data_IF_156567299203
#
_entry.id   IF_156567299203
#
_cell.length_a   1.000
_cell.length_b   1.000
_cell.length_c   1.000
_cell.angle_alpha   90.00
_cell.angle_beta   90.00
_cell.angle_gamma   90.00
#
_symmetry.space_group_name_H-M   'P 1'
#
loop_
_entity.id
_entity.type
_entity.pdbx_description
1 polymer ?
#
# COMPACT_ATOMS: atom_id res chain seq x y z
N UNK A 1 -13.17 24.38 5.28
CA UNK A 1 -12.60 23.33 4.91
C UNK A 1 -13.02 22.31 4.36
N UNK A 2 -12.52 22.60 2.82
CA UNK A 2 -13.37 21.27 2.32
C UNK A 2 -12.01 20.06 2.05
N UNK A 3 -12.37 19.36 2.85
CA UNK A 3 -11.49 18.11 3.02
C UNK A 3 -12.11 17.40 2.12
N UNK A 4 -12.01 16.83 0.99
CA UNK A 4 -12.94 15.97 0.03
C UNK A 4 -11.85 14.66 0.22
N UNK A 5 -12.15 13.59 0.98
CA UNK A 5 -11.39 12.31 0.59
C UNK A 5 -11.41 12.17 -0.70
N UNK A 6 -10.39 11.44 -0.95
CA UNK A 6 -10.25 10.38 -2.39
C UNK A 6 -11.09 9.58 -2.45
N UNK A 7 -12.08 9.36 -3.43
CA UNK A 7 -13.36 8.03 -3.23
C UNK A 7 -12.27 6.79 -3.38
N UNK A 8 -12.85 5.51 -2.23
CA UNK A 8 -11.95 4.42 -2.60
C UNK A 8 -13.31 3.56 -2.95
N UNK A 9 -12.96 2.57 -3.96
CA UNK A 9 -13.85 1.45 -3.92
C UNK A 9 -13.39 0.25 -4.17
N UNK A 10 -13.18 -0.90 -3.63
CA UNK A 10 -13.01 -2.12 -3.51
C UNK A 10 -13.52 -2.77 -4.17
N UNK A 11 -13.56 -3.65 -4.97
CA UNK A 11 -14.48 -4.41 -5.68
C UNK A 11 -13.52 -6.40 -5.25
N UNK A 12 -14.89 -7.22 -4.77
CA UNK A 12 -15.13 -8.38 -4.41
C UNK A 12 -15.34 -9.26 -5.48
N UNK A 13 -14.89 -10.13 -5.86
CA UNK A 13 -15.44 -11.36 -6.62
C UNK A 13 -15.95 -12.56 -6.25
N UNK A 14 -16.94 -12.76 -5.71
CA UNK A 14 -17.03 -14.44 -5.88
C UNK A 14 -17.61 -14.88 -7.74
N UNK A 15 -17.66 -15.71 -7.46
CA UNK A 15 -17.57 -16.89 -8.63
C UNK A 15 -19.25 -16.15 -9.31
N UNK A 16 -19.96 -15.47 -8.62
CA UNK A 16 -21.63 -15.55 -8.76
C UNK A 16 -21.43 -13.97 -9.02
N UNK A 17 -20.84 -13.16 -8.58
CA UNK A 17 -21.04 -11.81 -8.67
C UNK A 17 -19.88 -10.81 -8.29
N UNK A 18 -19.81 -9.42 -9.23
CA UNK A 18 -18.44 -8.78 -8.63
C UNK A 18 -19.66 -7.42 -7.68
N UNK A 19 -19.30 -7.49 -6.39
CA UNK A 19 -19.79 -6.39 -5.21
C UNK A 19 -18.65 -5.75 -5.22
N UNK A 20 -19.05 -4.08 -5.61
CA UNK A 20 -18.20 -3.21 -5.55
C UNK A 20 -18.97 -2.33 -3.62
N UNK A 21 -17.53 -2.24 -3.48
CA UNK A 21 -17.51 -1.79 -1.75
C UNK A 21 -16.96 -0.37 -1.80
N UNK A 22 -17.40 0.32 -0.53
CA UNK A 22 -15.98 1.74 -0.69
C UNK A 22 -16.58 2.19 1.32
N UNK A 23 -15.64 3.06 1.54
CA UNK A 23 -15.86 3.69 2.67
C UNK A 23 -17.36 3.76 3.19
N UNK A 24 -18.26 3.85 2.80
CA UNK A 24 -19.39 3.88 3.39
C UNK A 24 -20.08 2.46 3.47
N UNK A 25 -19.75 1.88 2.26
CA UNK A 25 -20.61 -0.15 1.85
C UNK A 25 -20.14 -0.67 2.24
N UNK A 26 -18.88 -0.86 2.74
CA UNK A 26 -18.16 -1.85 2.92
C UNK A 26 -19.03 -3.03 4.73
N UNK A 27 -19.60 -4.18 4.05
CA UNK A 27 -20.46 -4.74 4.77
C UNK A 27 -19.32 -4.94 6.24
N UNK A 28 -20.03 -5.13 7.35
CA UNK A 28 -19.56 -5.63 8.49
C UNK A 28 -18.96 -7.05 8.62
N UNK A 29 -18.33 -7.41 7.41
CA UNK A 29 -17.71 -8.92 7.31
C UNK A 29 -16.49 -9.57 8.26
N UNK A 30 -16.37 -8.63 9.53
CA UNK A 30 -14.59 -9.39 10.27
C UNK A 30 -15.48 -8.61 11.54
N UNK A 31 -17.02 -8.24 11.85
CA UNK A 31 -17.22 -7.84 13.28
C UNK A 31 -16.16 -7.20 13.69
N UNK A 32 -15.32 -5.87 12.70
CA UNK A 32 -14.53 -5.12 13.08
C UNK A 32 -15.08 -3.82 13.78
N UNK A 33 -14.91 -2.57 14.38
CA UNK A 33 -15.69 -1.26 14.32
C UNK A 33 -15.24 -0.57 13.31
N UNK A 34 -16.26 0.51 12.88
CA UNK A 34 -16.03 1.39 11.49
C UNK A 34 -15.00 2.14 12.24
N UNK A 35 -13.94 3.03 11.46
CA UNK A 35 -13.19 4.16 11.60
C UNK A 35 -13.33 5.36 10.50
N UNK A 36 -13.63 6.47 11.00
CA UNK A 36 -13.89 7.50 10.06
C UNK A 36 -12.67 7.76 9.35
N UNK A 37 -13.46 8.10 8.01
CA UNK A 37 -12.60 8.41 6.55
C UNK A 37 -11.50 7.55 6.40
N UNK A 38 -11.52 5.84 7.22
CA UNK A 38 -10.88 4.86 5.89
C UNK A 38 -11.12 3.54 5.96
N UNK A 39 -11.11 3.36 4.74
CA UNK A 39 -11.24 2.22 4.84
C UNK A 39 -9.64 0.92 4.37
N UNK A 40 -9.82 -0.34 4.62
CA UNK A 40 -8.76 -1.09 5.21
C UNK A 40 -9.77 -2.96 4.76
N UNK A 41 -9.11 -3.60 3.76
CA UNK A 41 -9.46 -4.62 4.03
C UNK A 41 -8.40 -6.27 4.62
N UNK A 42 -8.31 -6.98 5.30
CA UNK A 42 -7.71 -7.39 5.46
C UNK A 42 -8.64 -9.16 5.37
N UNK A 43 -7.55 -9.69 4.49
CA UNK A 43 -7.76 -11.19 3.90
C UNK A 43 -7.38 -12.87 4.53
N UNK A 44 -6.90 -12.01 5.97
CA UNK A 44 -6.94 -13.32 7.35
C UNK A 44 -8.33 -13.92 7.45
N UNK A 45 -8.30 -15.21 7.33
CA UNK A 45 -8.97 -15.93 8.04
C UNK A 45 -9.73 -15.19 9.31
N UNK A 46 -10.71 -14.93 9.90
CA UNK A 46 -11.04 -14.27 11.25
C UNK A 46 -11.80 -15.32 11.62
N UNK A 47 -11.41 -15.60 13.22
CA UNK A 47 -10.79 -15.69 14.08
C UNK A 47 -8.98 -15.98 13.95
N UNK A 48 -8.29 -15.36 13.60
CA UNK A 48 -6.59 -15.62 13.43
C UNK A 48 -5.73 -15.14 14.95
N UNK A 49 -4.77 -15.96 14.79
CA UNK A 49 -4.11 -15.69 15.91
C UNK A 49 -2.77 -14.21 15.72
N UNK A 50 -2.76 -13.99 14.38
CA UNK A 50 -2.08 -12.89 14.13
C UNK A 50 -2.92 -11.55 14.47
N UNK A 51 -1.93 -10.32 15.02
CA UNK A 51 -2.09 -9.31 14.87
C UNK A 51 -3.38 -8.33 14.28
N UNK A 52 -4.39 -8.24 14.50
CA UNK A 52 -5.98 -7.45 13.65
C UNK A 52 -5.39 -6.37 13.22
N UNK A 53 -5.18 -6.39 11.73
CA UNK A 53 -5.20 -5.08 10.95
C UNK A 53 -5.49 -4.22 11.83
N UNK A 54 -7.15 -4.20 12.11
CA UNK A 54 -7.56 -2.97 12.64
C UNK A 54 -7.15 -2.76 13.60
N UNK A 55 -6.75 -3.48 14.91
CA UNK A 55 -6.21 -2.78 16.04
C UNK A 55 -4.69 -1.83 15.47
N UNK A 56 -3.79 -2.41 14.24
CA UNK A 56 -3.05 -1.82 13.84
C UNK A 56 -3.47 -0.18 13.32
N UNK A 57 -4.28 -0.69 12.28
CA UNK A 57 -5.06 0.69 11.48
C UNK A 57 -5.31 1.63 12.77
N UNK A 58 -6.36 1.11 13.61
CA UNK A 58 -6.61 1.90 14.48
C UNK A 58 -5.48 3.03 15.43
N UNK A 59 -4.32 2.22 15.71
CA UNK A 59 -3.16 2.32 16.45
C UNK A 59 -2.49 3.65 15.44
N UNK A 60 -2.96 3.96 14.94
CA UNK A 60 -2.54 4.80 13.58
C UNK A 60 -3.30 5.93 12.95
N UNK A 61 -4.64 5.72 13.85
CA UNK A 61 -6.02 6.68 13.44
C UNK A 61 -5.54 8.24 13.35
N UNK A 62 -4.99 9.09 12.34
CA UNK A 62 -4.75 10.39 12.29
C UNK A 62 -3.62 10.88 11.96
N UNK A 63 -2.89 9.25 11.96
CA UNK A 63 -1.38 9.42 11.61
C UNK A 63 -1.17 8.37 10.37
N UNK A 64 -1.90 8.34 9.71
CA UNK A 64 -1.95 7.41 8.56
C UNK A 64 -0.87 7.72 7.47
N UNK A 65 0.16 8.20 7.65
CA UNK A 65 1.05 8.57 6.83
C UNK A 65 1.22 7.76 5.78
N UNK A 66 2.17 7.44 4.54
CA UNK A 66 2.46 6.37 3.92
C UNK A 66 3.67 5.94 4.57
N UNK A 67 4.59 6.77 4.97
CA UNK A 67 5.63 6.44 5.86
C UNK A 67 5.38 4.89 6.98
N UNK A 68 4.72 5.48 7.83
CA UNK A 68 3.91 4.82 8.87
C UNK A 68 3.01 3.75 8.62
N UNK A 69 2.68 3.44 7.27
CA UNK A 69 2.22 2.35 6.96
C UNK A 69 2.63 1.50 6.33
N UNK A 70 4.22 1.84 5.30
CA UNK A 70 5.09 1.31 5.25
C UNK A 70 6.05 0.68 5.99
N UNK A 71 6.21 1.02 7.53
CA UNK A 71 6.88 0.77 8.04
C UNK A 71 6.19 -0.28 8.83
N UNK A 72 5.39 -0.27 9.73
CA UNK A 72 4.34 -0.99 10.92
C UNK A 72 3.43 -2.14 10.35
N UNK A 73 2.18 -1.47 9.05
CA UNK A 73 1.51 -2.68 8.82
C UNK A 73 2.02 -3.84 7.95
N UNK A 74 2.96 -3.97 6.75
CA UNK A 74 3.16 -5.26 6.80
C UNK A 74 4.28 -6.07 8.08
N UNK A 75 5.26 -5.37 8.58
CA UNK A 75 5.55 -5.73 9.96
C UNK A 75 4.83 -6.32 10.86
N UNK A 76 3.55 -5.91 11.51
CA UNK A 76 3.22 -6.43 12.14
C UNK A 76 2.04 -7.50 11.82
N UNK A 77 1.75 -7.18 10.42
CA UNK A 77 0.57 -8.42 10.17
C UNK A 77 1.26 -9.73 9.35
N UNK A 78 2.99 -9.55 9.33
CA UNK A 78 3.69 -10.13 8.46
C UNK A 78 3.11 -10.89 7.35
N UNK A 79 2.40 -9.64 6.64
CA UNK A 79 1.89 -9.40 5.20
C UNK A 79 2.85 -8.75 4.20
N UNK A 80 2.80 -9.89 3.55
CA UNK A 80 4.51 -9.00 2.16
C UNK A 80 5.44 -10.60 2.25
N UNK A 81 4.77 -11.34 1.26
CA UNK A 81 6.06 -12.56 1.34
C UNK A 81 6.88 -12.25 0.00
N UNK A 82 6.28 -11.75 -1.28
CA UNK A 82 7.15 -11.55 -2.18
C UNK A 82 7.51 -10.01 -2.36
N UNK A 83 6.54 -9.23 -1.99
CA UNK A 83 6.48 -7.22 -2.20
C UNK A 83 5.45 -7.11 -1.22
N UNK A 84 5.67 -5.92 -0.81
CA UNK A 84 5.09 -5.01 -0.16
C UNK A 84 4.82 -3.81 -1.14
N UNK A 85 3.70 -2.86 -1.09
CA UNK A 85 3.52 -1.62 -1.33
C UNK A 85 2.98 -0.41 -0.77
N UNK A 86 3.29 0.59 -0.84
CA UNK A 86 2.29 1.90 -0.25
C UNK A 86 2.36 2.94 -1.64
N UNK A 87 0.67 3.11 -2.06
CA UNK A 87 0.87 4.51 -2.76
C UNK A 87 0.47 5.70 -1.84
N UNK A 88 1.06 6.81 -1.92
CA UNK A 88 0.55 8.11 -1.39
C UNK A 88 0.03 9.00 -2.77
N UNK A 89 -1.24 9.34 -1.99
CA UNK A 89 -2.12 9.79 -3.25
C UNK A 89 -2.20 11.75 -2.84
N UNK A 90 -2.16 12.57 -3.56
CA UNK A 90 -3.29 13.55 -3.56
C UNK A 90 -4.33 13.58 -4.39
N UNK A 91 -5.27 13.83 -4.24
CA UNK A 91 -6.62 13.55 -4.68
C UNK A 91 -6.37 12.81 -5.67
N UNK A 92 -6.58 12.46 -7.13
CA UNK A 92 -6.65 11.59 -8.11
C UNK A 92 -4.87 11.24 -8.37
N UNK A 93 -3.75 11.70 -7.90
CA UNK A 93 -2.31 11.62 -8.34
C UNK A 93 -1.45 11.18 -7.28
N UNK A 94 -0.76 9.73 -7.41
CA UNK A 94 -0.22 9.13 -6.57
C UNK A 94 1.36 10.20 -6.86
N UNK A 95 1.63 10.63 -5.73
CA UNK A 95 2.89 11.53 -5.36
C UNK A 95 4.33 11.15 -4.31
N UNK A 96 3.96 9.50 -3.94
CA UNK A 96 4.79 8.98 -3.29
C UNK A 96 4.59 7.28 -3.81
N UNK A 97 5.85 6.90 -3.91
CA UNK A 97 5.38 4.95 -4.12
C UNK A 97 6.90 4.40 -2.96
N UNK A 98 6.20 3.50 -2.45
CA UNK A 98 7.23 2.47 -1.11
C UNK A 98 6.89 1.29 -1.59
N UNK A 99 8.62 0.77 -1.80
CA UNK A 99 8.23 -0.46 -2.03
C UNK A 99 9.51 -1.25 -1.22
N UNK A 100 8.77 -2.61 -1.01
CA UNK A 100 9.69 -3.74 -0.34
C UNK A 100 9.77 -4.84 -1.58
N UNK A 101 11.05 -5.71 -1.47
CA UNK A 101 10.42 -6.98 -1.85
C UNK A 101 11.40 -8.15 -1.06
N UNK A 102 10.98 -9.12 -1.15
CA UNK A 102 11.40 -10.31 -0.47
C UNK A 102 12.76 -10.82 -1.68
N UNK A 103 13.68 -11.65 -0.62
CA UNK A 103 14.96 -11.96 -1.40
C UNK A 103 14.19 -13.05 -1.16
N UNK A 104 14.75 -14.52 -2.38
CA UNK A 104 15.01 -16.09 -2.28
C UNK A 104 16.33 -16.13 -2.33
N UNK A 105 16.95 -17.58 -1.99
CA UNK A 105 17.88 -18.37 -2.45
C UNK A 105 17.81 -18.99 -4.49
N UNK A 106 18.58 -19.64 -4.82
CA UNK A 106 18.16 -19.96 -6.03
C UNK A 106 17.33 -21.29 -5.92
N UNK A 107 17.09 -22.08 -5.01
CA UNK A 107 15.64 -22.65 -4.26
C UNK A 107 14.62 -22.65 -4.36
N UNK A 108 14.60 -21.41 -4.27
CA UNK A 108 12.80 -20.65 -3.94
C UNK A 108 12.61 -20.50 -2.46
N UNK A 109 13.62 -20.77 -1.99
CA UNK A 109 13.16 -20.44 -0.18
C UNK A 109 13.35 -19.22 -0.33
N UNK A 110 12.62 -18.22 0.60
CA UNK A 110 13.17 -17.11 1.38
C UNK A 110 13.82 -16.63 2.18
N UNK A 111 14.93 -16.14 1.81
CA UNK A 111 15.94 -15.39 2.58
C UNK A 111 15.38 -14.10 3.49
N UNK A 112 14.75 -13.77 2.36
CA UNK A 112 14.27 -12.66 3.51
C UNK A 112 12.86 -12.22 2.31
N UNK A 113 11.75 -12.09 3.55
CA UNK A 113 10.24 -11.75 3.18
C UNK A 113 10.38 -10.35 2.66
N UNK A 114 9.28 -9.39 2.38
CA UNK A 114 9.35 -8.11 1.71
C UNK A 114 9.00 -7.20 3.08
N UNK A 115 7.85 -8.10 3.93
CA UNK A 115 7.46 -7.20 5.29
C UNK A 115 8.57 -6.97 6.33
N UNK A 116 10.00 -7.81 5.43
CA UNK A 116 11.19 -7.68 6.46
C UNK A 116 11.97 -7.17 5.97
N UNK A 117 11.99 -6.29 5.10
CA UNK A 117 12.65 -5.97 3.72
C UNK A 117 12.68 -3.91 4.36
N UNK A 118 13.97 -3.49 3.69
CA UNK A 118 13.75 -2.25 3.73
C UNK A 118 12.96 -1.41 2.85
N UNK A 119 12.15 -0.54 2.89
CA UNK A 119 11.38 -0.23 1.63
C UNK A 119 12.48 0.77 1.45
N UNK A 120 12.41 0.48 -0.38
CA UNK A 120 12.68 1.96 -1.00
C UNK A 120 11.67 2.67 -1.44
N UNK A 121 11.76 4.53 -1.32
CA UNK A 121 10.99 5.40 -1.84
C UNK A 121 11.26 5.82 -2.99
N UNK A 122 10.33 6.73 -4.00
CA UNK A 122 10.21 7.24 -4.83
C UNK A 122 9.61 8.02 -4.64
N UNK A 123 9.94 9.31 -5.23
CA UNK A 123 9.25 10.55 -5.21
C UNK A 123 8.50 10.97 -6.64
N UNK A 124 7.35 10.62 -7.07
CA UNK A 124 7.02 10.44 -8.38
C UNK A 124 6.74 11.96 -8.97
N UNK A 125 6.59 12.88 -8.10
CA UNK A 125 6.69 14.40 -8.43
C UNK A 125 7.70 14.87 -9.21
N UNK A 126 8.55 14.49 -8.48
CA UNK A 126 10.33 14.89 -8.55
C UNK A 126 10.68 13.77 -10.25
N UNK A 127 10.13 12.60 -9.72
CA UNK A 127 10.64 11.82 -11.08
C UNK A 127 9.41 11.71 -12.17
N UNK A 128 8.31 12.55 -12.58
CA UNK A 128 7.35 12.44 -13.37
C UNK A 128 7.73 14.10 -13.92
N UNK A 129 8.12 14.99 -12.97
CA UNK A 129 8.68 16.37 -13.94
C UNK A 129 9.49 16.82 -14.47
N UNK A 130 10.62 15.60 -14.55
CA UNK A 130 11.73 15.72 -15.31
C UNK A 130 11.66 15.49 -16.57
N UNK A 131 11.54 16.59 -17.57
CA UNK A 131 11.35 16.38 -19.11
C UNK A 131 13.19 15.70 -19.46
N UNK A 132 13.19 14.79 -20.04
CA UNK A 132 14.47 14.19 -20.41
C UNK A 132 15.03 15.15 -21.41
N UNK A 133 16.01 15.61 -21.00
CA UNK A 133 16.68 16.40 -21.87
C UNK A 133 17.84 15.28 -23.44
N UNK A 134 17.15 15.55 -24.03
CA UNK A 134 17.65 15.04 -25.26
C UNK A 134 18.85 15.87 -25.79
N UNK A 135 19.45 16.85 -25.19
CA UNK A 135 20.44 17.83 -25.48
C UNK A 135 21.84 16.71 -26.03
N UNK A 136 22.08 15.66 -25.29
CA UNK A 136 23.59 14.89 -24.97
C UNK A 136 23.75 13.92 -26.31
N UNK A 137 23.34 14.47 -27.65
CA UNK A 137 24.00 13.66 -28.34
C UNK A 137 24.62 14.49 -29.80
N UNK A 138 25.89 15.26 -29.12
CA UNK A 138 27.09 15.75 -29.99
C UNK A 138 28.06 15.73 -29.37
N UNK A 139 28.97 14.21 -29.10
CA UNK A 139 30.52 13.97 -28.93
C UNK A 139 31.06 14.44 -30.30
N UNK A 140 31.73 15.74 -30.54
CA UNK A 140 32.74 15.43 -31.38
C UNK A 140 33.78 14.58 -31.19
N UNK A 141 34.01 13.96 -31.66
CA UNK A 141 35.76 13.19 -32.10
C UNK A 141 35.97 13.79 -32.86
N UNK A 142 37.67 14.63 -32.34
CA UNK A 142 38.46 15.13 -33.01
C UNK A 142 39.74 13.56 -32.91
#
# INVERSE_FOLDING_TARGET
DNNTSAPFAAIAYDQAAAIAYNDTTLPNRTSQPYIKDVAYLDKHPQPSTSPDLYDIVQSLYGNLTATNVAQLIPQYTSSGDVHAAVYEFSHSTPTSFYVAKGTTFSNGTYMQKAYQAPFIHFDLDFLWSRKLDNSTTKKSVI
#
